data_IF_873613563010
#
_entry.id   IF_873613563010
#
_cell.length_a   1.000
_cell.length_b   1.000
_cell.length_c   1.000
_cell.angle_alpha   90.00
_cell.angle_beta   90.00
_cell.angle_gamma   90.00
#
_symmetry.space_group_name_H-M   'P 1'
#
loop_
_entity.id
_entity.type
_entity.pdbx_description
1 polymer ?
#
# COMPACT_ATOMS: atom_id res chain seq x y z
N UNK A 1 1.56 29.15 -14.95
CA UNK A 1 2.77 29.31 -14.41
C UNK A 1 2.70 27.99 -13.55
N UNK A 2 3.40 26.98 -13.40
CA UNK A 2 3.60 25.52 -12.56
C UNK A 2 4.26 26.24 -11.37
N UNK A 3 3.31 25.77 -10.38
CA UNK A 3 4.42 26.21 -9.11
C UNK A 3 5.25 25.18 -9.02
N UNK A 4 6.35 25.42 -8.97
CA UNK A 4 6.98 24.02 -8.39
C UNK A 4 7.18 23.57 -7.40
N UNK A 5 6.62 22.49 -6.62
CA UNK A 5 6.91 21.39 -5.76
C UNK A 5 8.14 21.72 -4.97
N UNK A 6 8.15 22.24 -3.80
CA UNK A 6 9.34 21.97 -2.66
C UNK A 6 9.57 20.57 -2.47
N UNK A 7 11.27 20.52 -2.18
CA UNK A 7 11.30 19.15 -1.06
C UNK A 7 10.74 19.00 -0.10
N UNK A 8 9.88 19.83 0.74
CA UNK A 8 9.43 19.64 1.53
C UNK A 8 8.06 19.32 1.72
N UNK A 9 7.50 19.89 0.52
CA UNK A 9 6.05 19.50 0.09
C UNK A 9 5.91 17.93 -0.45
N UNK A 10 7.19 17.69 -1.06
CA UNK A 10 7.11 15.98 -1.27
C UNK A 10 6.84 14.81 -0.20
N UNK A 11 8.04 15.74 0.48
CA UNK A 11 8.07 14.43 1.97
C UNK A 11 6.86 14.81 2.35
N UNK A 12 5.93 16.05 2.47
CA UNK A 12 4.99 16.46 3.38
C UNK A 12 4.09 15.33 3.02
N UNK A 13 3.17 15.73 1.45
CA UNK A 13 2.86 14.61 0.82
C UNK A 13 2.63 13.01 1.09
N UNK A 14 4.07 12.93 1.42
CA UNK A 14 4.24 11.47 1.37
C UNK A 14 4.21 10.55 2.36
N UNK A 15 4.59 11.63 3.96
CA UNK A 15 4.03 11.25 5.12
C UNK A 15 2.21 11.13 5.23
N UNK A 16 1.64 12.48 4.68
CA UNK A 16 0.20 11.93 4.48
C UNK A 16 -0.29 10.95 3.95
N UNK A 17 0.19 11.22 2.92
CA UNK A 17 0.16 9.46 2.17
C UNK A 17 -0.10 8.20 2.79
N UNK A 18 1.19 7.98 3.05
CA UNK A 18 1.49 6.77 4.39
C UNK A 18 0.43 6.61 5.28
N UNK A 19 0.09 7.68 6.24
CA UNK A 19 -0.51 7.84 7.01
C UNK A 19 -2.14 7.15 6.63
N UNK A 20 -2.34 7.96 5.09
CA UNK A 20 -3.74 7.23 5.06
C UNK A 20 -3.82 6.00 4.75
N UNK A 21 -2.67 5.12 4.13
CA UNK A 21 -2.91 3.89 3.75
C UNK A 21 -2.56 2.72 4.85
N UNK A 22 -1.80 3.22 6.13
CA UNK A 22 -2.06 2.61 7.46
C UNK A 22 -3.68 2.54 7.45
N UNK A 23 -3.96 3.66 7.92
CA UNK A 23 -5.52 3.55 8.00
C UNK A 23 -6.25 2.30 7.06
N UNK A 24 -6.15 2.69 6.03
CA UNK A 24 -7.08 1.95 4.83
C UNK A 24 -6.52 0.20 4.98
N UNK A 25 -5.33 -0.02 5.28
CA UNK A 25 -4.81 -1.18 5.35
C UNK A 25 -5.53 -1.89 7.04
N UNK A 26 -6.08 -0.89 7.63
CA UNK A 26 -6.69 -0.97 8.94
C UNK A 26 -8.05 -1.69 8.54
N UNK A 27 -8.58 -0.92 7.84
CA UNK A 27 -9.90 -0.77 7.54
C UNK A 27 -10.05 -2.13 6.25
N UNK A 28 -9.27 -2.30 6.01
CA UNK A 28 -9.36 -3.84 4.49
C UNK A 28 -9.57 -5.33 5.22
N UNK A 29 -8.27 -4.74 6.91
CA UNK A 29 -8.55 -6.28 8.18
C UNK A 29 -10.02 -6.08 8.39
N UNK A 30 -10.65 -5.39 8.65
CA UNK A 30 -11.47 -5.18 9.24
C UNK A 30 -13.04 -5.87 8.52
N UNK A 31 -12.75 -5.35 7.37
CA UNK A 31 -13.58 -5.62 6.02
C UNK A 31 -13.49 -7.20 5.80
N UNK A 32 -12.21 -7.78 5.58
CA UNK A 32 -11.88 -9.41 5.67
C UNK A 32 -12.58 -9.93 6.25
N UNK A 33 -12.07 -9.25 7.79
CA UNK A 33 -12.89 -10.10 8.69
C UNK A 33 -14.50 -10.28 8.79
N UNK A 34 -14.88 -9.15 8.53
CA UNK A 34 -16.42 -8.91 8.39
C UNK A 34 -16.78 -9.81 7.14
N UNK A 35 -16.14 -10.13 5.85
CA UNK A 35 -16.83 -11.08 5.05
C UNK A 35 -17.37 -10.32 3.96
N UNK A 36 -17.63 -8.99 3.89
CA UNK A 36 -18.58 -8.16 2.99
C UNK A 36 -17.75 -8.08 1.91
N UNK A 37 -18.44 -8.49 1.03
CA UNK A 37 -17.66 -8.07 -0.61
C UNK A 37 -17.83 -6.78 -1.38
N UNK A 38 -18.62 -6.29 -0.82
CA UNK A 38 -18.71 -5.02 -1.44
C UNK A 38 -17.99 -3.70 -0.80
N UNK A 39 -17.85 -3.98 0.44
CA UNK A 39 -17.16 -3.06 1.18
C UNK A 39 -15.66 -3.33 0.80
N UNK A 40 -15.07 -5.05 0.50
CA UNK A 40 -13.55 -4.93 0.19
C UNK A 40 -13.26 -4.59 -1.37
N UNK A 41 -14.22 -4.24 -2.72
CA UNK A 41 -14.40 -4.10 -3.49
C UNK A 41 -14.14 -2.20 -3.27
N UNK A 42 -14.33 -2.05 -3.08
CA UNK A 42 -14.69 -0.54 -2.25
C UNK A 42 -12.96 0.23 -2.05
N UNK A 43 -12.97 -1.13 -0.84
CA UNK A 43 -11.33 -1.19 0.25
C UNK A 43 -9.88 -1.40 -1.10
N UNK A 44 -10.28 -2.33 -1.40
CA UNK A 44 -9.33 -2.22 -3.10
C UNK A 44 -9.11 -1.49 -3.66
N UNK A 45 -10.27 -0.25 -4.32
CA UNK A 45 -10.57 0.55 -4.96
C UNK A 45 -9.18 1.36 -4.55
N UNK A 46 -9.80 2.08 -3.27
CA UNK A 46 -9.49 3.08 -3.07
C UNK A 46 -7.55 2.92 -2.56
N UNK A 47 -7.21 1.65 -2.09
CA UNK A 47 -6.19 1.14 -1.52
C UNK A 47 -5.08 1.22 -3.19
N UNK A 48 -5.49 0.82 -4.22
CA UNK A 48 -4.99 0.69 -5.37
C UNK A 48 -4.64 2.56 -6.05
N UNK A 49 -5.78 3.40 -5.62
CA UNK A 49 -5.90 4.41 -6.36
C UNK A 49 -4.57 5.65 -5.03
N UNK A 50 -4.59 5.03 -4.01
CA UNK A 50 -3.64 5.27 -2.59
C UNK A 50 -2.44 4.88 -3.40
N UNK A 51 -2.07 3.73 -3.84
CA UNK A 51 -0.48 3.41 -4.32
C UNK A 51 -0.17 3.38 -5.71
N UNK A 52 -1.04 4.16 -6.34
CA UNK A 52 -0.85 5.13 -7.36
C UNK A 52 -0.04 6.42 -7.29
N UNK A 53 -1.05 6.86 -6.47
CA UNK A 53 -0.55 8.12 -5.89
C UNK A 53 0.68 8.48 -5.39
N UNK A 54 0.93 7.50 -4.03
CA UNK A 54 2.09 7.23 -3.19
C UNK A 54 3.20 7.13 -4.31
N UNK A 55 3.09 6.54 -5.74
CA UNK A 55 4.15 5.84 -6.56
C UNK A 55 4.69 7.60 -7.13
N UNK A 56 3.52 8.18 -7.68
CA UNK A 56 3.66 9.49 -8.36
C UNK A 56 4.72 9.96 -7.09
N UNK A 57 4.71 10.62 -6.35
CA UNK A 57 5.11 11.14 -5.21
C UNK A 57 6.60 10.90 -4.83
N UNK A 58 6.74 9.08 -5.07
CA UNK A 58 8.08 8.72 -5.37
C UNK A 58 9.04 8.97 -6.10
N UNK A 59 8.24 9.45 -7.37
CA UNK A 59 8.87 9.47 -9.07
C UNK A 59 9.42 11.24 -8.59
N UNK A 60 8.14 11.47 -8.15
CA UNK A 60 8.92 13.08 -8.24
C UNK A 60 9.68 13.62 -7.19
N UNK A 61 9.71 12.82 -6.26
CA UNK A 61 10.92 12.46 -5.18
C UNK A 61 12.73 12.75 -5.82
N UNK A 62 12.29 10.81 -6.82
CA UNK A 62 13.58 10.94 -7.48
C UNK A 62 14.09 11.46 -8.31
N UNK A 63 13.20 12.46 -8.87
CA UNK A 63 13.49 13.20 -9.96
C UNK A 63 14.12 14.74 -9.33
N UNK A 64 13.79 14.73 -8.07
CA UNK A 64 13.85 16.16 -7.53
C UNK A 64 15.75 16.34 -7.17
N UNK A 65 16.04 17.30 -8.08
CA UNK A 65 17.51 17.73 -7.48
C UNK A 65 17.80 18.02 -6.44
N UNK A 66 16.59 19.40 -6.33
CA UNK A 66 16.54 19.98 -4.53
C UNK A 66 16.64 18.95 -3.41
N UNK A 67 15.87 17.81 -3.62
CA UNK A 67 15.51 16.75 -2.67
C UNK A 67 16.71 16.31 -2.42
N UNK A 68 17.30 15.86 -3.39
CA UNK A 68 18.63 14.88 -3.22
C UNK A 68 19.41 15.88 -2.86
N UNK A 69 19.90 17.15 -2.59
CA UNK A 69 21.13 17.92 -2.02
C UNK A 69 20.33 17.89 -0.91
N UNK A 70 19.21 18.33 -0.12
CA UNK A 70 18.40 18.63 1.35
C UNK A 70 18.95 17.12 2.02
N UNK A 71 19.00 16.00 1.48
CA UNK A 71 18.71 14.72 2.14
C UNK A 71 20.42 14.51 2.16
N UNK A 72 21.39 15.10 1.43
CA UNK A 72 22.44 14.99 1.41
C UNK A 72 23.22 15.86 2.82
N UNK A 73 22.50 16.64 2.49
CA UNK A 73 22.70 17.74 3.89
C UNK A 73 22.30 17.23 5.29
N UNK A 74 21.52 16.26 5.46
CA UNK A 74 20.96 16.21 6.39
C UNK A 74 19.60 16.50 7.06
N UNK A 75 19.12 17.05 6.02
CA UNK A 75 17.63 17.92 6.16
C UNK A 75 16.47 17.24 6.44
N UNK A 76 16.04 16.09 6.02
CA UNK A 76 15.23 15.56 6.06
C UNK A 76 15.11 13.97 6.93
N UNK A 77 16.16 14.23 7.82
CA UNK A 77 16.36 12.82 8.66
C UNK A 77 15.54 12.12 9.47
N UNK A 78 14.99 13.17 10.22
CA UNK A 78 13.64 12.83 10.90
C UNK A 78 12.40 12.00 9.69
N UNK A 79 12.45 12.78 8.94
CA UNK A 79 10.77 12.64 7.93
C UNK A 79 11.06 11.66 7.45
N UNK A 80 12.46 11.36 7.21
CA UNK A 80 12.93 10.11 6.46
C UNK A 80 12.57 8.61 7.29
N UNK A 81 13.15 8.91 8.66
CA UNK A 81 12.51 8.18 9.59
C UNK A 81 11.68 7.90 10.61
N UNK A 82 10.45 8.68 10.18
CA UNK A 82 9.21 8.28 10.26
C UNK A 82 8.62 7.89 9.09
N UNK A 83 8.75 8.01 7.94
CA UNK A 83 8.21 7.25 6.44
C UNK A 83 9.07 5.79 6.13
N UNK A 84 10.17 5.83 6.92
CA UNK A 84 10.63 3.97 7.26
C UNK A 84 9.67 3.55 7.54
N UNK A 85 9.86 4.04 8.78
CA UNK A 85 8.68 3.55 10.29
C UNK A 85 7.01 3.03 9.65
N UNK A 86 6.24 4.23 8.94
CA UNK A 86 5.17 3.79 8.94
C UNK A 86 5.77 2.82 7.31
N UNK A 87 6.14 2.88 6.60
CA UNK A 87 6.71 1.91 5.70
C UNK A 87 6.56 0.55 6.42
N UNK A 88 7.26 0.00 7.42
CA UNK A 88 7.42 -1.41 8.18
C UNK A 88 6.01 -1.64 8.26
N UNK A 89 5.52 -0.54 8.97
CA UNK A 89 4.37 -0.84 9.76
C UNK A 89 3.25 -1.00 9.03
N UNK A 90 2.93 -0.59 7.44
CA UNK A 90 1.89 -0.66 6.44
C UNK A 90 3.17 -2.35 5.79
N UNK A 91 3.83 -2.38 5.29
CA UNK A 91 4.20 -3.67 4.93
C UNK A 91 3.68 -4.88 5.81
N UNK A 92 4.07 -4.84 7.39
CA UNK A 92 3.21 -5.93 8.11
C UNK A 92 2.10 -5.76 8.13
N UNK A 93 1.50 -5.21 7.80
CA UNK A 93 -0.57 -4.38 7.94
C UNK A 93 -0.65 -5.77 6.63
N UNK A 94 -0.40 -5.37 5.60
CA UNK A 94 -0.28 -5.95 4.17
C UNK A 94 -0.34 -7.41 3.99
N UNK A 95 1.08 -7.95 4.75
CA UNK A 95 1.09 -8.95 4.90
C UNK A 95 0.16 -10.11 6.24
N UNK A 96 -0.49 -9.02 6.82
CA UNK A 96 -1.27 -9.79 7.66
C UNK A 96 -2.83 -9.89 6.56
N UNK A 97 -2.62 -8.84 6.05
CA UNK A 97 -3.92 -9.19 5.09
C UNK A 97 -4.55 -9.94 3.91
N UNK A 98 -2.95 -10.31 3.51
CA UNK A 98 -2.78 -10.42 2.79
C UNK A 98 -3.20 -12.59 3.60
N UNK A 99 -2.27 -12.76 4.64
CA UNK A 99 -2.73 -13.62 4.96
C UNK A 99 -4.15 -14.31 5.05
N UNK A 100 -4.84 -13.00 5.96
CA UNK A 100 -6.74 -13.30 5.63
C UNK A 100 -7.00 -13.73 4.64
N UNK A 101 -6.80 -12.93 3.38
CA UNK A 101 -7.24 -12.72 1.92
C UNK A 101 -6.95 -14.51 1.53
N UNK A 102 -5.57 -15.15 2.02
CA UNK A 102 -5.24 -16.30 1.38
C UNK A 102 -5.91 -17.62 2.33
N UNK A 103 -6.48 -17.24 3.52
CA UNK A 103 -7.26 -18.16 3.94
C UNK A 103 -8.26 -18.28 4.07
N UNK A 104 -8.97 -17.25 3.84
CA UNK A 104 -10.40 -16.82 3.52
C UNK A 104 -10.46 -17.97 1.81
N UNK A 105 -9.71 -17.50 0.59
CA UNK A 105 -9.60 -18.23 -0.22
C UNK A 105 -9.29 -19.67 -0.16
N UNK A 106 -8.89 -19.92 0.60
CA UNK A 106 -8.86 -21.70 0.68
C UNK A 106 -10.12 -22.25 1.27
N UNK A 107 -10.63 -21.52 2.70
CA UNK A 107 -11.55 -21.95 2.60
C UNK A 107 -13.18 -21.88 1.62
N UNK A 108 -13.36 -21.19 0.52
CA UNK A 108 -14.13 -20.38 -0.09
C UNK A 108 -13.96 -22.45 -1.35
N UNK A 109 -12.54 -22.13 -1.48
CA UNK A 109 -12.25 -23.22 -2.48
C UNK A 109 -12.90 -24.62 -1.92
N UNK A 110 -12.89 -24.86 -0.61
CA UNK A 110 -13.06 -26.25 0.00
C UNK A 110 -14.88 -26.27 0.01
N UNK A 111 -15.55 -25.31 0.30
CA UNK A 111 -16.77 -24.89 -0.10
C UNK A 111 -17.03 -25.48 -1.05
N UNK A 112 -16.88 -25.17 -2.23
CA UNK A 112 -16.51 -25.48 -3.07
C UNK A 112 -16.97 -26.87 -3.65
N UNK A 113 -15.77 -27.38 -3.45
CA UNK A 113 -15.55 -28.35 -3.82
C UNK A 113 -16.98 -29.25 -2.78
N UNK A 114 -17.17 -29.59 -1.52
CA UNK A 114 -17.72 -30.07 -0.85
C UNK A 114 -19.41 -29.75 -1.35
N UNK A 115 -19.17 -28.42 -1.97
CA UNK A 115 -21.01 -28.33 -2.17
C UNK A 115 -21.08 -28.69 -3.84
N UNK A 116 -20.42 -28.75 -4.41
CA UNK A 116 -20.55 -28.81 -6.06
C UNK A 116 -19.33 -29.08 -6.55
N UNK A 117 -18.48 -28.80 -6.53
CA UNK A 117 -17.72 -28.73 -7.27
C UNK A 117 -17.64 -28.31 -8.93
N UNK A 118 -17.98 -27.80 -9.19
CA UNK A 118 -17.58 -27.33 -10.28
C UNK A 118 -17.91 -26.03 -10.66
N UNK A 119 -17.49 -25.81 -11.09
CA UNK A 119 -17.51 -24.54 -11.63
C UNK A 119 -16.66 -23.19 -10.92
N UNK A 120 -16.40 -23.02 -11.72
CA UNK A 120 -15.66 -22.20 -12.45
C UNK A 120 -15.00 -20.94 -11.66
N UNK A 121 -14.49 -21.00 -11.25
CA UNK A 121 -13.53 -20.21 -10.67
C UNK A 121 -13.84 -19.27 -11.05
N UNK A 122 -13.29 -18.45 -10.62
CA UNK A 122 -13.61 -17.58 -10.46
C UNK A 122 -12.58 -16.45 -10.33
N UNK A 123 -11.96 -16.91 -10.00
CA UNK A 123 -10.68 -16.20 -9.95
C UNK A 123 -10.66 -14.65 -9.61
N UNK A 124 -10.16 -14.56 -8.65
CA UNK A 124 -9.66 -13.68 -8.24
C UNK A 124 -8.71 -13.55 -7.98
N UNK A 125 -8.29 -13.22 -7.62
CA UNK A 125 -6.79 -13.27 -7.37
C UNK A 125 -5.98 -12.24 -6.61
N UNK A 126 -6.79 -11.63 -5.85
CA UNK A 126 -6.53 -10.49 -5.23
C UNK A 126 -5.14 -10.45 -4.38
N UNK A 127 -4.46 -12.13 -4.05
CA UNK A 127 -3.10 -11.70 -3.88
C UNK A 127 -2.49 -11.80 -4.38
N UNK A 128 -1.93 -12.15 -5.42
CA UNK A 128 -1.23 -11.83 -5.79
C UNK A 128 -0.69 -10.00 -6.42
N UNK A 129 -2.05 -9.39 -6.10
CA UNK A 129 -1.17 -8.29 -6.51
C UNK A 129 -1.43 -7.58 -5.26
N UNK A 130 -1.46 -8.37 -4.31
CA UNK A 130 -2.08 -7.41 -2.89
C UNK A 130 -0.11 -7.90 -2.50
N UNK A 131 0.53 -8.21 -3.17
CA UNK A 131 2.12 -8.29 -2.64
C UNK A 131 2.53 -7.21 -3.62
N UNK A 132 2.72 -6.08 -3.18
CA UNK A 132 3.07 -4.93 -3.72
C UNK A 132 4.50 -5.10 -3.50
N UNK A 133 4.97 -4.73 -4.06
CA UNK A 133 6.16 -4.66 -3.43
C UNK A 133 6.76 -4.02 -3.14
N UNK A 134 7.51 -3.74 -3.28
CA UNK A 134 8.94 -3.12 -2.46
C UNK A 134 8.59 -1.98 -2.17
N UNK A 135 9.73 -1.04 -1.25
CA UNK A 135 9.31 -0.17 -0.80
C UNK A 135 9.91 0.87 -1.69
N UNK A 136 9.92 2.16 -1.40
CA UNK A 136 10.07 3.37 -2.10
C UNK A 136 11.30 3.38 -2.15
N UNK A 137 11.93 3.31 -3.42
CA UNK A 137 12.85 3.08 -4.30
C UNK A 137 14.32 5.00 -4.08
N UNK A 138 13.25 5.43 -4.58
CA UNK A 138 13.54 7.07 -4.45
C UNK A 138 14.34 7.34 -3.13
N UNK A 139 13.45 7.11 -2.37
CA UNK A 139 13.79 7.14 -0.45
C UNK A 139 14.69 6.77 -0.08
N UNK A 140 15.64 5.23 -0.94
CA UNK A 140 16.77 4.72 0.03
C UNK A 140 15.75 3.53 0.61
N UNK A 141 14.67 3.30 0.42
CA UNK A 141 14.11 2.64 1.22
C UNK A 141 13.47 1.24 0.55
N UNK A 142 13.98 0.09 1.43
CA UNK A 142 13.76 -1.29 1.08
C UNK A 142 12.12 -1.79 1.34
N UNK A 143 11.63 -2.38 0.51
CA UNK A 143 10.49 -3.03 1.68
C UNK A 143 10.51 -4.61 2.01
#
# INVERSE_FOLDING_TARGET
>A
MSEKITPQQLVSQQLSQLTQLEALLITEKEVLQQQNPDALIQVTSDKNTLLLAIQDIDNAIGQSFEFKQEKLAGNFSNELSVIKASLERCKKQNQVNGLIIHQSQIAVERMKTSLLENHNKSSMTYDSKGKTSGGLSSLGIKA
#
